data_IF_426162593864
#
_entry.id   IF_426162593864
#
_cell.length_a   1.000
_cell.length_b   1.000
_cell.length_c   1.000
_cell.angle_alpha   90.00
_cell.angle_beta   90.00
_cell.angle_gamma   90.00
#
_symmetry.space_group_name_H-M   'P 1'
#
loop_
_entity.id
_entity.type
_entity.pdbx_description
1 polymer ?
#
# COMPACT_ATOMS: atom_id res chain seq x y z
N UNK A 1 -27.69 -8.77 -24.08
CA UNK A 1 -27.99 -9.35 -25.12
C UNK A 1 -29.29 -9.14 -25.98
N UNK A 2 -29.47 -7.45 -26.54
CA UNK A 2 -30.58 -6.80 -27.20
C UNK A 2 -30.36 -7.43 -28.50
N UNK A 3 -31.47 -8.06 -28.64
CA UNK A 3 -31.15 -8.35 -30.64
C UNK A 3 -31.89 -7.06 -30.98
N UNK A 4 -30.87 -6.64 -32.12
CA UNK A 4 -30.77 -5.51 -32.81
C UNK A 4 -32.09 -5.83 -34.11
N UNK A 5 -33.46 -4.88 -34.44
CA UNK A 5 -34.06 -5.36 -35.48
C UNK A 5 -33.64 -5.54 -36.87
N UNK A 6 -34.11 -6.73 -37.17
CA UNK A 6 -34.16 -6.98 -38.47
C UNK A 6 -34.68 -6.17 -39.36
N UNK A 7 -33.73 -5.08 -40.27
CA UNK A 7 -33.89 -4.45 -41.67
C UNK A 7 -34.22 -4.97 -42.67
N UNK A 8 -35.24 -4.96 -42.89
CA UNK A 8 -35.94 -5.60 -44.19
C UNK A 8 -35.33 -5.21 -45.42
N UNK A 9 -35.19 -5.52 -46.56
CA UNK A 9 -34.11 -5.29 -47.46
C UNK A 9 -35.42 -4.29 -48.20
N UNK A 10 -34.91 -2.96 -48.18
CA UNK A 10 -35.65 -2.09 -49.23
C UNK A 10 -36.11 -2.45 -50.76
N UNK A 11 -37.66 -2.65 -50.73
CA UNK A 11 -37.55 -2.88 -52.21
C UNK A 11 -37.60 -1.95 -52.73
N UNK A 12 -36.53 -2.63 -54.57
CA UNK A 12 -36.55 -1.31 -55.26
C UNK A 12 -38.06 -1.16 -56.09
N UNK A 13 -38.79 -0.11 -56.05
CA UNK A 13 -39.44 0.75 -56.17
C UNK A 13 -39.14 1.16 -57.64
N UNK A 14 -39.48 0.30 -59.05
CA UNK A 14 -39.61 0.68 -60.47
C UNK A 14 -39.82 1.73 -60.37
N UNK A 15 -38.83 3.02 -60.47
CA UNK A 15 -38.95 4.42 -60.76
C UNK A 15 -38.68 4.56 -62.55
N UNK A 16 -40.17 4.37 -62.72
CA UNK A 16 -40.53 4.60 -64.50
C UNK A 16 -40.73 6.12 -64.40
N UNK A 17 -39.83 6.81 -64.19
CA UNK A 17 -40.00 8.25 -63.80
C UNK A 17 -39.97 9.05 -65.38
N UNK A 18 -41.50 9.17 -65.86
CA UNK A 18 -41.60 10.17 -66.44
C UNK A 18 -40.46 11.14 -67.54
N UNK A 19 -40.27 10.68 -68.45
CA UNK A 19 -39.86 11.50 -69.75
C UNK A 19 -40.45 11.88 -70.53
N UNK A 20 -41.78 11.93 -70.40
CA UNK A 20 -42.93 11.97 -71.62
C UNK A 20 -42.89 14.09 -71.94
N UNK A 21 -42.53 14.75 -71.04
CA UNK A 21 -42.82 16.17 -71.63
C UNK A 21 -41.78 16.78 -72.38
N UNK A 22 -40.40 16.62 -71.93
CA UNK A 22 -39.53 16.86 -72.79
C UNK A 22 -39.45 16.80 -74.41
N UNK A 23 -39.86 15.18 -75.18
CA UNK A 23 -40.45 14.71 -76.22
C UNK A 23 -41.43 15.13 -76.75
N UNK A 24 -42.05 15.80 -75.86
CA UNK A 24 -43.56 15.84 -76.57
C UNK A 24 -43.87 17.41 -77.04
N UNK A 25 -42.89 17.94 -75.85
CA UNK A 25 -42.32 19.43 -76.42
C UNK A 25 -41.58 19.80 -77.23
N UNK A 26 -40.42 19.18 -77.71
CA UNK A 26 -39.84 19.00 -78.26
C UNK A 26 -40.59 18.80 -80.26
N UNK A 27 -41.27 17.75 -80.08
CA UNK A 27 -42.39 17.15 -80.92
C UNK A 27 -43.26 18.39 -81.26
N UNK A 28 -43.78 18.96 -80.36
CA UNK A 28 -44.59 20.12 -80.47
C UNK A 28 -44.00 21.62 -81.66
N UNK A 29 -42.95 21.90 -80.84
CA UNK A 29 -42.39 22.60 -81.53
C UNK A 29 -41.97 22.54 -82.55
N UNK A 30 -41.65 20.98 -82.95
CA UNK A 30 -41.37 20.70 -84.60
C UNK A 30 -42.12 20.80 -85.33
N UNK A 31 -43.86 20.55 -84.84
CA UNK A 31 -45.26 20.64 -85.54
C UNK A 31 -45.25 22.24 -86.12
N UNK A 32 -45.34 23.38 -84.73
CA UNK A 32 -45.52 24.57 -85.21
C UNK A 32 -44.58 25.38 -85.86
N UNK A 33 -43.09 24.67 -85.95
CA UNK A 33 -42.28 25.28 -87.16
C UNK A 33 -42.63 24.89 -88.54
N UNK A 34 -42.98 23.39 -89.00
CA UNK A 34 -43.79 23.21 -89.83
C UNK A 34 -45.11 23.93 -90.74
N UNK A 35 -45.56 24.18 -89.23
CA UNK A 35 -47.10 25.00 -89.50
C UNK A 35 -46.60 26.27 -90.03
N UNK A 36 -45.69 27.22 -89.21
CA UNK A 36 -45.28 28.39 -89.80
C UNK A 36 -44.98 28.49 -91.17
N UNK A 37 -43.91 27.33 -91.61
CA UNK A 37 -43.36 27.40 -92.64
C UNK A 37 -44.70 27.36 -93.94
N UNK A 38 -45.07 26.23 -93.74
CA UNK A 38 -46.61 26.10 -94.26
C UNK A 38 -47.58 27.41 -94.91
N UNK A 39 -47.03 28.55 -93.64
CA UNK A 39 -48.23 29.58 -93.43
C UNK A 39 -47.49 30.67 -94.55
N UNK A 40 -45.77 30.74 -94.11
CA UNK A 40 -44.98 31.67 -95.02
C UNK A 40 -45.10 31.08 -96.22
N UNK A 41 -45.03 30.17 -96.95
CA UNK A 41 -45.15 30.06 -98.21
C UNK A 41 -46.81 30.22 -99.03
N UNK A 42 -47.64 29.62 -97.94
CA UNK A 42 -48.95 30.50 -98.52
C UNK A 42 -49.20 32.04 -99.01
N UNK A 43 -48.38 32.76 -98.05
CA UNK A 43 -48.50 33.94 -98.44
C UNK A 43 -48.14 34.70 -99.04
N UNK A 44 -47.88 34.68 -100.34
CA UNK A 44 -47.54 35.39 -101.69
C UNK A 44 -49.13 35.46 -102.51
N UNK A 45 -49.96 35.53 -102.13
CA UNK A 45 -51.55 35.86 -102.80
C UNK A 45 -52.50 36.81 -101.78
N UNK A 46 -52.59 37.81 -102.28
CA UNK A 46 -54.16 38.70 -101.78
C UNK A 46 -54.79 39.62 -100.41
N UNK A 47 -54.38 40.21 -100.42
CA UNK A 47 -54.19 41.85 -99.45
C UNK A 47 -54.91 41.59 -98.11
N UNK A 48 -55.98 40.73 -97.95
CA UNK A 48 -56.70 40.58 -97.03
C UNK A 48 -56.54 39.17 -96.07
N UNK A 49 -56.02 37.99 -97.21
CA UNK A 49 -55.49 37.14 -95.72
C UNK A 49 -54.49 36.84 -95.65
N UNK A 50 -53.66 38.21 -96.29
CA UNK A 50 -51.93 38.29 -95.52
C UNK A 50 -52.16 39.06 -93.86
N UNK A 51 -52.85 39.55 -93.61
CA UNK A 51 -53.07 39.89 -92.30
C UNK A 51 -53.19 39.11 -91.16
N UNK A 52 -54.43 38.28 -91.64
CA UNK A 52 -54.84 37.40 -90.87
C UNK A 52 -53.78 35.71 -90.46
N UNK A 53 -52.84 35.95 -91.27
CA UNK A 53 -51.43 34.78 -91.66
C UNK A 53 -50.55 35.48 -91.04
N UNK A 54 -50.19 36.65 -90.76
CA UNK A 54 -49.33 37.54 -90.31
C UNK A 54 -49.64 37.36 -88.75
N UNK A 55 -51.05 37.36 -88.47
CA UNK A 55 -51.37 37.15 -86.90
C UNK A 55 -51.34 35.91 -86.25
N UNK A 56 -51.51 34.71 -87.63
CA UNK A 56 -51.17 33.27 -87.09
C UNK A 56 -49.97 33.07 -86.79
N UNK A 57 -49.03 33.76 -87.84
CA UNK A 57 -47.74 33.44 -87.70
C UNK A 57 -46.73 34.49 -86.34
N UNK A 58 -47.17 34.96 -86.09
CA UNK A 58 -46.82 35.62 -84.80
C UNK A 58 -47.58 35.21 -83.53
N UNK A 59 -48.73 34.70 -83.86
CA UNK A 59 -49.36 33.52 -82.82
C UNK A 59 -48.28 32.58 -82.81
N UNK A 60 -48.19 31.64 -83.66
CA UNK A 60 -47.12 30.78 -83.77
C UNK A 60 -45.83 30.74 -83.48
N UNK A 61 -45.29 31.86 -83.68
CA UNK A 61 -44.19 32.33 -83.23
C UNK A 61 -43.95 32.42 -81.87
N UNK A 62 -44.94 33.16 -80.98
CA UNK A 62 -45.45 33.49 -79.51
C UNK A 62 -45.16 32.14 -78.76
N UNK A 63 -45.97 30.95 -79.35
CA UNK A 63 -46.05 29.74 -79.06
C UNK A 63 -44.61 29.07 -78.95
N UNK A 64 -43.65 29.12 -79.89
CA UNK A 64 -42.94 28.15 -80.20
C UNK A 64 -41.61 28.81 -79.19
N UNK A 65 -41.56 30.71 -78.95
CA UNK A 65 -40.49 31.24 -78.09
C UNK A 65 -41.04 30.52 -76.66
N UNK A 66 -42.59 30.67 -76.48
CA UNK A 66 -43.14 30.33 -74.92
C UNK A 66 -42.27 29.22 -74.58
N UNK A 67 -42.23 27.76 -75.44
CA UNK A 67 -42.24 26.37 -75.63
C UNK A 67 -40.66 26.12 -75.78
N UNK A 68 -40.16 27.40 -76.72
CA UNK A 68 -38.38 27.07 -76.34
C UNK A 68 -37.54 27.48 -74.59
N UNK A 69 -38.46 29.04 -74.28
CA UNK A 69 -37.92 29.56 -72.76
C UNK A 69 -38.62 28.10 -71.99
N UNK A 70 -39.98 27.27 -71.97
CA UNK A 70 -40.16 26.10 -71.24
C UNK A 70 -39.73 25.08 -70.90
N UNK A 71 -38.54 25.12 -72.57
CA UNK A 71 -37.78 23.79 -72.51
C UNK A 71 -36.44 24.04 -71.94
N UNK A 72 -36.35 25.37 -71.74
CA UNK A 72 -34.81 25.90 -71.79
C UNK A 72 -34.79 26.21 -69.70
N UNK A 73 -35.90 26.52 -69.27
CA UNK A 73 -36.44 25.97 -67.88
C UNK A 73 -36.21 24.79 -67.53
N UNK A 74 -37.02 24.06 -67.89
CA UNK A 74 -36.92 22.62 -67.70
C UNK A 74 -35.40 21.87 -67.86
N UNK A 75 -35.09 22.25 -68.92
CA UNK A 75 -33.11 22.06 -69.13
C UNK A 75 -32.34 22.81 -67.65
N UNK A 76 -32.49 23.91 -67.42
CA UNK A 76 -31.63 24.36 -66.14
C UNK A 76 -32.24 23.49 -65.02
N UNK A 77 -33.48 23.08 -64.71
CA UNK A 77 -34.19 22.21 -63.41
C UNK A 77 -33.49 21.32 -63.81
N UNK A 78 -33.47 20.01 -64.76
CA UNK A 78 -32.42 19.13 -64.93
C UNK A 78 -30.99 19.15 -64.35
N UNK A 79 -30.42 20.24 -64.90
CA UNK A 79 -29.23 20.11 -64.31
C UNK A 79 -28.60 20.53 -63.22
N UNK A 80 -29.46 21.74 -62.58
CA UNK A 80 -30.03 21.56 -61.27
C UNK A 80 -29.86 20.44 -60.20
N UNK A 81 -30.48 19.71 -60.74
CA UNK A 81 -30.87 18.33 -60.26
C UNK A 81 -29.78 16.94 -60.51
N UNK A 82 -29.32 16.76 -61.74
CA UNK A 82 -28.21 16.39 -61.76
C UNK A 82 -27.02 17.11 -60.86
N UNK A 83 -26.43 18.22 -60.45
CA UNK A 83 -26.11 18.54 -60.04
C UNK A 83 -26.49 18.45 -58.53
N UNK A 84 -27.13 18.49 -57.50
CA UNK A 84 -27.77 17.69 -56.75
C UNK A 84 -27.15 16.42 -56.09
N UNK A 85 -27.76 15.79 -56.98
CA UNK A 85 -27.52 13.77 -57.11
C UNK A 85 -25.85 13.71 -57.23
N UNK A 86 -25.73 14.53 -58.44
CA UNK A 86 -23.96 14.23 -57.66
C UNK A 86 -23.34 14.41 -56.69
N UNK A 87 -23.97 16.00 -56.37
CA UNK A 87 -23.31 16.12 -54.82
C UNK A 87 -23.88 15.18 -53.33
N UNK A 88 -25.14 14.63 -53.40
CA UNK A 88 -25.40 13.53 -52.35
C UNK A 88 -25.25 12.54 -52.78
N UNK A 89 -24.75 11.79 -54.21
CA UNK A 89 -23.83 10.78 -54.12
C UNK A 89 -22.63 10.68 -53.70
N UNK A 90 -21.57 12.24 -53.68
CA UNK A 90 -20.44 12.40 -52.72
C UNK A 90 -20.40 12.11 -51.77
N UNK A 91 -21.54 12.40 -50.86
CA UNK A 91 -22.17 12.74 -49.57
C UNK A 91 -22.29 11.41 -49.16
N UNK A 92 -22.97 10.63 -49.72
CA UNK A 92 -23.22 8.95 -49.67
C UNK A 92 -22.13 8.45 -49.56
N UNK A 93 -20.89 8.61 -50.63
CA UNK A 93 -19.68 7.93 -50.54
C UNK A 93 -18.86 8.00 -48.95
N UNK A 94 -18.81 9.05 -49.16
CA UNK A 94 -17.94 10.02 -47.94
C UNK A 94 -19.14 9.33 -46.32
N UNK A 95 -20.01 9.06 -46.39
CA UNK A 95 -20.78 8.52 -45.14
C UNK A 95 -20.43 7.01 -45.52
N UNK A 96 -19.91 6.46 -46.19
CA UNK A 96 -19.89 5.19 -45.85
C UNK A 96 -19.06 4.76 -45.85
N UNK A 97 -17.72 5.72 -46.13
CA UNK A 97 -16.50 5.52 -45.87
C UNK A 97 -16.16 5.44 -44.12
N UNK A 98 -16.70 6.55 -44.12
CA UNK A 98 -16.35 7.01 -42.39
C UNK A 98 -17.33 6.11 -41.51
N UNK A 99 -18.47 5.12 -42.13
CA UNK A 99 -19.55 4.33 -41.50
C UNK A 99 -18.30 3.11 -41.41
N UNK A 100 -17.57 2.38 -41.93
CA UNK A 100 -16.85 1.59 -42.63
C UNK A 100 -15.20 1.75 -41.46
N UNK A 101 -14.74 3.04 -41.35
CA UNK A 101 -13.81 3.70 -40.64
C UNK A 101 -14.62 2.82 -39.11
N UNK A 102 -15.50 3.72 -38.48
CA UNK A 102 -16.47 3.50 -37.46
C UNK A 102 -16.30 1.98 -37.23
N UNK A 103 -17.10 1.32 -38.21
CA UNK A 103 -17.10 -0.16 -38.05
C UNK A 103 -15.82 -1.09 -37.65
N UNK A 104 -14.74 -0.56 -38.40
CA UNK A 104 -13.25 -1.22 -37.95
C UNK A 104 -12.63 -0.84 -36.56
N UNK A 105 -13.22 0.24 -36.04
CA UNK A 105 -12.44 1.31 -34.90
C UNK A 105 -13.35 0.80 -33.65
N UNK A 106 -14.58 0.16 -33.76
CA UNK A 106 -15.34 -0.72 -33.18
C UNK A 106 -15.03 -2.48 -32.65
N UNK A 107 -14.57 -2.93 -33.79
CA UNK A 107 -13.91 -4.37 -33.59
C UNK A 107 -12.67 -4.42 -33.23
N UNK A 108 -11.95 -3.29 -33.51
CA UNK A 108 -10.49 -3.62 -32.59
C UNK A 108 -11.06 -2.89 -30.67
N UNK A 109 -11.67 -2.03 -30.85
CA UNK A 109 -12.11 -1.71 -29.54
C UNK A 109 -12.31 -2.73 -28.69
N UNK A 110 -13.34 -3.89 -29.48
CA UNK A 110 -13.99 -4.90 -28.62
C UNK A 110 -12.82 -5.89 -28.68
N UNK A 111 -11.76 -5.81 -29.36
CA UNK A 111 -11.65 -6.74 -29.39
C UNK A 111 -10.09 -6.64 -28.16
N UNK A 112 -9.72 -5.33 -27.99
CA UNK A 112 -8.86 -4.74 -27.19
C UNK A 112 -9.84 -4.77 -25.37
N UNK A 113 -10.80 -4.87 -25.74
CA UNK A 113 -11.53 -5.24 -24.20
C UNK A 113 -11.72 -6.63 -23.97
N UNK A 114 -11.91 -7.55 -24.97
CA UNK A 114 -11.71 -8.34 -24.48
C UNK A 114 -10.36 -9.01 -23.97
N UNK A 115 -9.45 -8.47 -24.92
CA UNK A 115 -8.06 -8.85 -24.26
C UNK A 115 -7.88 -8.39 -22.50
N UNK A 116 -8.22 -7.11 -22.43
CA UNK A 116 -7.83 -6.08 -21.22
C UNK A 116 -8.97 -7.22 -20.03
N UNK A 117 -9.93 -7.94 -20.14
CA UNK A 117 -11.30 -8.71 -19.80
C UNK A 117 -10.47 -10.11 -19.05
N UNK A 118 -9.88 -10.79 -19.99
CA UNK A 118 -8.76 -12.04 -20.01
C UNK A 118 -7.60 -11.41 -18.88
N UNK A 119 -6.82 -10.59 -19.12
CA UNK A 119 -5.80 -9.84 -17.93
C UNK A 119 -6.79 -9.75 -16.63
N UNK A 120 -7.56 -8.99 -16.44
CA UNK A 120 -7.92 -9.09 -15.22
C UNK A 120 -8.49 -10.27 -14.50
N UNK A 121 -8.96 -11.37 -15.40
CA UNK A 121 -9.64 -12.52 -14.73
C UNK A 121 -8.69 -13.43 -14.55
N UNK A 122 -7.39 -13.08 -15.11
CA UNK A 122 -6.17 -13.85 -15.14
C UNK A 122 -5.32 -12.92 -13.49
N UNK A 123 -5.14 -11.92 -13.61
CA UNK A 123 -4.59 -11.16 -12.54
C UNK A 123 -5.72 -11.32 -10.96
N UNK A 124 -6.72 -11.20 -11.13
CA UNK A 124 -8.08 -11.99 -10.17
C UNK A 124 -7.40 -13.20 -9.60
N UNK A 125 -7.58 -14.10 -10.39
CA UNK A 125 -7.07 -15.46 -10.67
C UNK A 125 -5.57 -15.80 -9.43
N UNK A 126 -4.60 -14.89 -9.89
CA UNK A 126 -3.55 -14.97 -9.03
C UNK A 126 -3.31 -14.08 -7.66
N UNK A 127 -4.03 -12.90 -7.49
CA UNK A 127 -4.58 -12.66 -6.64
C UNK A 127 -4.77 -13.34 -4.98
N UNK A 128 -6.27 -14.10 -5.81
CA UNK A 128 -7.44 -14.81 -4.88
C UNK A 128 -6.23 -16.15 -4.44
N UNK A 129 -5.08 -16.50 -5.39
CA UNK A 129 -3.95 -17.53 -5.15
C UNK A 129 -3.33 -17.20 -3.69
N UNK A 130 -2.60 -16.03 -4.11
CA UNK A 130 -1.74 -15.05 -3.26
C UNK A 130 -2.34 -14.99 -1.74
N UNK A 131 -3.59 -14.50 -1.84
CA UNK A 131 -4.55 -14.43 -0.40
C UNK A 131 -4.64 -15.52 0.07
N UNK A 132 -5.00 -16.70 -0.24
CA UNK A 132 -4.87 -18.24 0.16
C UNK A 132 -3.83 -18.43 0.68
N UNK A 133 -2.59 -18.25 0.33
CA UNK A 133 -1.46 -18.58 0.33
C UNK A 133 -1.26 -18.41 1.77
N UNK A 134 -1.41 -16.39 1.57
CA UNK A 134 -1.21 -15.71 3.14
C UNK A 134 -1.71 -15.70 4.24
N UNK A 135 -3.15 -16.47 3.92
CA UNK A 135 -4.02 -16.79 5.02
C UNK A 135 -3.61 -17.98 5.62
N UNK A 136 -3.12 -18.86 4.58
CA UNK A 136 -2.74 -20.57 5.34
C UNK A 136 -1.45 -20.06 6.16
N UNK A 137 -0.48 -19.14 5.91
CA UNK A 137 0.89 -18.89 6.13
C UNK A 137 0.52 -17.45 7.86
N UNK A 138 -0.20 -17.18 7.66
CA UNK A 138 -0.85 -16.45 8.98
C UNK A 138 -1.98 -17.40 10.07
N UNK A 139 -2.25 -18.23 9.56
CA UNK A 139 -2.84 -19.37 10.42
C UNK A 139 -1.56 -20.18 10.87
N UNK A 140 -1.10 -20.51 10.40
CA UNK A 140 0.50 -21.29 10.57
C UNK A 140 1.17 -20.50 11.70
N UNK A 141 1.69 -19.48 11.33
CA UNK A 141 2.16 -18.57 12.54
C UNK A 141 1.65 -18.62 13.62
N UNK A 142 0.08 -18.24 13.51
CA UNK A 142 -0.34 -17.86 14.92
C UNK A 142 -0.55 -19.64 15.44
N UNK A 143 -0.64 -20.57 15.09
CA UNK A 143 -0.33 -22.00 15.78
C UNK A 143 0.90 -22.17 16.52
N UNK A 144 2.20 -21.88 15.33
CA UNK A 144 3.67 -21.67 16.60
C UNK A 144 3.38 -20.36 17.42
N UNK A 145 3.49 -19.36 16.85
CA UNK A 145 2.73 -18.55 18.28
C UNK A 145 2.11 -19.25 19.63
N UNK A 146 1.12 -20.00 19.50
CA UNK A 146 0.30 -20.42 20.65
C UNK A 146 1.16 -21.36 21.21
N UNK A 147 2.11 -22.45 20.46
CA UNK A 147 2.84 -23.41 20.68
C UNK A 147 3.77 -23.18 21.33
N UNK A 148 4.43 -21.95 21.28
CA UNK A 148 5.61 -21.38 21.73
C UNK A 148 5.34 -20.49 22.91
N UNK A 149 4.00 -19.99 23.25
CA UNK A 149 3.35 -19.64 24.44
C UNK A 149 3.09 -20.81 25.73
N UNK A 150 2.92 -21.39 25.02
CA UNK A 150 2.70 -23.22 25.85
C UNK A 150 3.85 -23.74 26.46
N UNK A 151 5.00 -23.74 25.37
CA UNK A 151 6.21 -23.98 25.68
C UNK A 151 6.78 -23.24 26.61
N UNK A 152 7.27 -21.77 26.53
CA UNK A 152 7.50 -20.87 27.44
C UNK A 152 7.08 -21.25 29.09
N UNK A 153 5.46 -21.43 28.35
CA UNK A 153 5.41 -21.66 30.14
C UNK A 153 5.31 -22.78 30.86
N UNK A 154 5.41 -23.98 30.27
CA UNK A 154 5.46 -24.96 30.49
C UNK A 154 7.29 -25.21 31.17
N UNK A 155 8.08 -24.71 30.78
CA UNK A 155 9.10 -24.01 30.75
C UNK A 155 9.37 -23.35 32.17
N UNK A 156 8.98 -21.88 32.41
CA UNK A 156 8.78 -21.67 33.93
C UNK A 156 8.35 -22.51 34.95
N UNK A 157 7.55 -23.15 34.72
CA UNK A 157 7.21 -24.58 36.07
C UNK A 157 8.28 -25.15 35.96
N UNK A 158 9.37 -25.41 35.23
CA UNK A 158 10.17 -26.89 35.58
C UNK A 158 11.57 -26.02 35.89
N UNK A 159 11.57 -24.72 35.77
CA UNK A 159 13.04 -23.86 35.55
C UNK A 159 12.99 -23.10 37.69
N UNK A 160 14.76 -23.28 37.81
CA UNK A 160 14.53 -22.07 39.12
C UNK A 160 13.29 -20.95 38.91
N UNK A 161 13.56 -20.44 40.14
CA UNK A 161 12.58 -19.38 40.16
C UNK A 161 12.85 -17.84 39.65
N UNK A 162 13.93 -17.94 39.01
CA UNK A 162 14.83 -16.58 38.45
C UNK A 162 14.66 -16.53 37.08
N UNK A 163 15.35 -15.76 36.39
CA UNK A 163 15.74 -15.23 35.06
C UNK A 163 17.00 -15.80 34.12
N UNK A 164 17.91 -16.02 35.61
CA UNK A 164 18.71 -16.54 35.12
C UNK A 164 19.10 -18.36 34.81
N UNK A 165 19.88 -18.49 33.64
CA UNK A 165 19.90 -19.92 33.48
C UNK A 165 20.64 -21.01 34.40
N UNK A 166 21.06 -20.69 35.54
CA UNK A 166 21.50 -21.67 36.50
C UNK A 166 21.98 -20.79 38.54
N UNK A 167 21.50 -21.30 39.08
CA UNK A 167 21.49 -20.65 40.47
C UNK A 167 23.02 -19.91 40.27
N UNK A 168 22.51 -18.25 40.99
CA UNK A 168 23.84 -17.63 40.71
C UNK A 168 24.69 -17.76 42.09
N UNK A 169 25.72 -17.76 41.94
CA UNK A 169 26.84 -17.85 43.14
C UNK A 169 27.88 -16.84 43.04
N UNK A 170 28.63 -15.78 43.98
CA UNK A 170 29.36 -15.08 44.41
C UNK A 170 30.90 -16.02 43.60
N UNK A 171 31.57 -15.78 42.59
CA UNK A 171 32.81 -15.99 42.65
C UNK A 171 33.36 -15.79 43.98
N UNK A 172 34.16 -17.12 44.66
CA UNK A 172 34.97 -17.22 45.68
C UNK A 172 36.19 -16.91 45.07
N UNK A 173 36.82 -17.12 43.90
CA UNK A 173 38.74 -16.94 44.20
C UNK A 173 39.43 -16.05 42.52
N UNK A 174 38.81 -14.50 42.86
CA UNK A 174 39.15 -13.70 41.72
C UNK A 174 40.22 -12.86 42.61
N UNK A 175 41.83 -13.73 42.73
CA UNK A 175 42.89 -12.72 42.94
C UNK A 175 42.91 -11.22 42.00
N UNK A 176 42.80 -9.92 42.74
CA UNK A 176 41.88 -8.68 41.86
C UNK A 176 43.46 -8.35 41.95
N UNK A 177 43.62 -8.10 40.68
CA UNK A 177 44.68 -7.53 39.92
C UNK A 177 43.69 -6.87 38.58
N UNK A 178 43.90 -5.17 38.49
CA UNK A 178 43.07 -4.25 37.57
C UNK A 178 44.45 -3.78 36.92
N UNK A 179 44.47 -4.15 36.06
CA UNK A 179 45.30 -3.99 35.12
C UNK A 179 44.75 -2.31 34.00
N UNK A 180 43.34 -2.04 34.26
CA UNK A 180 42.80 -1.00 33.77
C UNK A 180 41.50 -1.12 34.13
N UNK A 181 40.87 0.18 33.63
CA UNK A 181 39.42 0.57 33.65
C UNK A 181 38.64 1.24 32.52
N UNK A 182 37.35 0.36 32.24
CA UNK A 182 36.42 0.98 31.42
C UNK A 182 35.41 1.26 31.77
N UNK A 183 34.81 2.60 31.60
CA UNK A 183 33.39 3.09 31.63
C UNK A 183 32.47 2.87 31.04
N UNK A 184 31.64 2.38 31.32
CA UNK A 184 30.32 2.68 29.96
C UNK A 184 29.22 3.26 30.56
N UNK A 185 28.97 4.74 29.82
CA UNK A 185 27.97 5.48 29.99
C UNK A 185 26.55 5.11 30.26
N UNK A 186 25.51 5.73 29.74
CA UNK A 186 24.11 5.55 30.24
C UNK A 186 23.82 4.30 29.17
N UNK A 187 23.56 3.60 29.85
CA UNK A 187 22.95 2.41 29.33
C UNK A 187 21.23 2.42 28.81
N UNK A 188 20.50 3.68 29.48
CA UNK A 188 18.66 3.81 29.27
C UNK A 188 18.09 2.70 28.75
N UNK A 189 18.24 1.90 29.96
CA UNK A 189 17.57 0.35 30.11
C UNK A 189 17.32 -0.26 28.63
N UNK A 190 18.40 -0.12 27.89
CA UNK A 190 18.45 -0.58 25.97
C UNK A 190 19.22 -2.30 26.51
N UNK A 191 18.90 -3.29 26.16
CA UNK A 191 19.79 -4.69 26.68
C UNK A 191 20.47 -4.63 25.37
N UNK A 192 19.87 -4.42 24.32
CA UNK A 192 20.84 -4.96 22.81
C UNK A 192 21.93 -3.98 22.66
N UNK A 193 22.04 -2.60 23.48
CA UNK A 193 22.97 -2.12 22.95
C UNK A 193 23.91 -2.29 23.92
N UNK A 194 23.72 -2.69 25.27
CA UNK A 194 24.48 -2.98 26.44
C UNK A 194 25.20 -4.68 25.82
N UNK A 195 24.65 -5.08 25.08
CA UNK A 195 25.04 -6.56 24.95
C UNK A 195 26.36 -6.36 23.96
N UNK A 196 25.73 -5.76 22.96
CA UNK A 196 26.96 -5.39 21.37
C UNK A 196 28.27 -4.90 22.25
N UNK A 197 28.12 -3.99 23.30
CA UNK A 197 28.95 -3.63 24.21
C UNK A 197 30.08 -4.18 24.59
N UNK A 198 29.18 -4.91 25.22
CA UNK A 198 30.05 -5.84 26.12
C UNK A 198 30.80 -7.14 25.29
N UNK A 199 30.24 -7.69 23.74
CA UNK A 199 30.66 -8.38 23.19
C UNK A 199 31.91 -7.77 21.88
N UNK A 200 31.68 -6.62 21.52
CA UNK A 200 32.20 -6.01 20.68
C UNK A 200 33.59 -5.28 21.61
N UNK A 201 33.95 -5.28 22.73
CA UNK A 201 35.13 -5.17 23.90
C UNK A 201 35.28 -6.45 23.80
N UNK A 202 34.89 -7.27 23.89
CA UNK A 202 35.40 -8.91 24.55
C UNK A 202 35.18 -8.86 26.14
N UNK A 203 34.28 -7.98 26.26
CA UNK A 203 34.12 -8.71 28.05
C UNK A 203 33.16 -9.37 28.72
N UNK A 204 32.40 -9.63 27.61
CA UNK A 204 31.60 -10.99 27.94
C UNK A 204 30.71 -11.59 26.92
N UNK A 205 30.56 -12.71 26.72
CA UNK A 205 29.54 -13.49 25.84
C UNK A 205 27.67 -13.52 26.58
N UNK A 206 26.70 -13.21 25.92
CA UNK A 206 25.71 -13.32 26.05
C UNK A 206 24.70 -13.98 26.02
N UNK A 207 24.30 -14.92 26.10
CA UNK A 207 22.88 -15.73 25.52
C UNK A 207 21.51 -15.39 26.30
N UNK A 208 20.56 -15.87 25.42
CA UNK A 208 19.62 -15.62 25.80
C UNK A 208 18.76 -17.07 25.31
N UNK A 209 17.66 -17.33 26.06
CA UNK A 209 17.01 -18.61 25.73
C UNK A 209 18.00 -19.86 25.35
N UNK A 210 19.40 -20.16 25.67
CA UNK A 210 20.17 -20.85 24.85
C UNK A 210 20.67 -20.71 23.44
N UNK A 211 20.34 -19.54 23.05
CA UNK A 211 21.51 -18.96 22.06
C UNK A 211 21.96 -17.56 22.02
N UNK A 212 22.98 -17.80 21.53
CA UNK A 212 23.94 -16.84 21.83
C UNK A 212 23.96 -15.74 20.93
N UNK A 213 23.88 -14.21 21.74
CA UNK A 213 23.62 -12.88 21.48
C UNK A 213 24.45 -13.10 19.71
N UNK A 214 25.42 -13.62 19.63
CA UNK A 214 25.90 -13.01 18.31
C UNK A 214 25.17 -14.03 17.10
N UNK A 215 24.20 -15.03 17.09
CA UNK A 215 23.45 -15.51 16.36
C UNK A 215 22.20 -14.52 16.47
N UNK A 216 21.86 -14.10 17.18
CA UNK A 216 20.59 -13.24 17.17
C UNK A 216 20.94 -12.07 16.09
N UNK A 217 20.20 -12.43 14.97
CA UNK A 217 20.62 -11.46 14.03
C UNK A 217 19.77 -10.20 13.70
N UNK A 218 18.26 -10.26 14.53
CA UNK A 218 17.60 -9.11 14.32
C UNK A 218 17.00 -8.59 15.27
N UNK A 219 17.50 -7.46 15.66
CA UNK A 219 17.42 -6.17 15.93
C UNK A 219 15.60 -6.02 16.94
N UNK A 220 14.52 -6.89 16.01
CA UNK A 220 13.56 -6.81 15.87
C UNK A 220 12.78 -7.70 17.25
N UNK A 221 13.37 -8.07 17.57
CA UNK A 221 13.03 -9.11 18.31
C UNK A 221 12.98 -8.01 20.45
N UNK A 222 13.73 -6.95 20.27
CA UNK A 222 13.94 -6.07 21.67
C UNK A 222 12.53 -4.70 20.79
N UNK A 223 12.00 -4.95 19.84
CA UNK A 223 11.09 -4.26 19.37
C UNK A 223 9.66 -4.39 19.50
N UNK A 224 8.82 -4.36 20.13
CA UNK A 224 7.68 -5.22 20.57
C UNK A 224 6.85 -3.80 19.74
N UNK A 225 5.65 -4.35 19.08
CA UNK A 225 4.43 -3.97 18.81
C UNK A 225 3.22 -4.51 18.77
N UNK A 226 2.05 -3.95 19.49
CA UNK A 226 1.07 -5.11 19.92
C UNK A 226 -0.16 -4.78 18.07
N UNK A 227 0.18 -4.83 17.47
CA UNK A 227 -0.93 -4.58 16.37
C UNK A 227 -0.11 -5.36 15.07
N UNK A 228 0.99 -6.03 15.47
CA UNK A 228 1.85 -6.40 14.10
C UNK A 228 2.12 -7.82 14.09
N UNK A 229 1.59 -8.29 12.78
CA UNK A 229 2.07 -9.84 12.66
C UNK A 229 3.23 -10.42 12.66
N UNK A 230 4.24 -9.43 13.08
CA UNK A 230 5.66 -9.57 13.46
C UNK A 230 5.52 -10.99 14.57
N UNK A 231 6.41 -11.39 14.89
CA UNK A 231 6.66 -12.55 16.29
C UNK A 231 7.49 -11.46 17.18
N UNK A 232 7.06 -10.72 18.09
CA UNK A 232 7.26 -9.52 18.94
C UNK A 232 7.59 -10.29 20.31
N UNK A 233 7.97 -10.64 21.26
CA UNK A 233 7.99 -10.99 22.89
C UNK A 233 8.03 -9.30 23.38
N UNK A 234 6.57 -9.73 24.12
CA UNK A 234 6.66 -8.28 25.38
C UNK A 234 7.91 -8.29 26.10
N UNK A 235 8.66 -6.87 26.15
CA UNK A 235 9.67 -6.19 26.85
C UNK A 235 9.55 -7.33 28.69
N UNK A 236 10.74 -7.18 29.11
CA UNK A 236 10.54 -7.40 30.87
C UNK A 236 11.46 -9.07 31.00
N UNK A 237 11.65 -9.01 32.00
CA UNK A 237 12.13 -10.86 32.54
C UNK A 237 11.39 -11.64 32.48
N UNK A 238 11.19 -12.59 32.03
CA UNK A 238 10.42 -13.99 32.25
C UNK A 238 10.04 -14.61 33.51
N UNK A 239 8.74 -14.27 34.10
CA UNK A 239 8.49 -14.54 35.48
C UNK A 239 8.91 -14.03 36.33
N UNK A 240 9.50 -12.26 36.33
CA UNK A 240 9.40 -11.59 37.41
C UNK A 240 8.18 -12.02 38.39
N UNK A 241 8.91 -12.27 39.81
CA UNK A 241 7.76 -12.53 40.81
C UNK A 241 6.83 -10.95 41.29
N UNK A 242 7.39 -10.03 40.81
CA UNK A 242 6.24 -8.75 40.95
C UNK A 242 5.46 -8.47 39.53
N UNK A 243 5.35 -9.48 38.89
CA UNK A 243 4.78 -9.74 37.28
C UNK A 243 3.90 -11.19 37.22
N UNK A 244 3.33 -11.48 38.33
CA UNK A 244 2.50 -12.69 38.07
C UNK A 244 1.82 -12.71 37.16
N UNK A 245 1.18 -11.96 36.46
CA UNK A 245 0.09 -12.12 35.53
C UNK A 245 0.62 -11.94 33.96
N UNK A 246 2.42 -11.46 33.79
CA UNK A 246 2.26 -11.06 32.55
C UNK A 246 2.65 -12.09 31.80
N UNK A 247 2.43 -12.19 30.39
CA UNK A 247 2.48 -13.03 29.34
C UNK A 247 3.82 -13.38 29.36
N UNK A 248 4.68 -14.92 29.06
CA UNK A 248 5.75 -15.43 29.28
C UNK A 248 6.64 -14.63 28.19
N UNK A 249 7.93 -14.30 28.37
CA UNK A 249 8.70 -13.76 27.48
C UNK A 249 9.82 -14.72 26.87
N UNK A 250 10.60 -14.21 25.73
CA UNK A 250 11.55 -15.20 25.28
C UNK A 250 12.88 -14.39 26.29
N UNK A 251 12.82 -13.66 26.99
CA UNK A 251 13.91 -13.00 27.83
C UNK A 251 14.02 -13.94 29.10
N UNK A 252 14.28 -15.24 28.47
CA UNK A 252 14.30 -15.96 29.96
C UNK A 252 15.83 -16.91 29.90
N UNK A 253 16.43 -17.97 30.51
CA UNK A 253 17.95 -18.11 30.99
C UNK A 253 18.67 -17.14 30.42
N UNK A 254 18.84 -15.95 30.90
CA UNK A 254 19.92 -14.85 30.66
C UNK A 254 20.88 -15.81 31.16
N UNK A 255 21.85 -15.74 29.95
CA UNK A 255 23.60 -16.12 30.93
C UNK A 255 24.22 -15.37 30.68
N UNK A 256 25.48 -14.35 31.45
CA UNK A 256 26.07 -13.23 30.78
C UNK A 256 27.89 -14.14 31.61
N UNK A 257 28.52 -14.43 30.66
CA UNK A 257 30.21 -15.07 31.22
C UNK A 257 31.01 -14.11 30.61
N UNK A 258 31.45 -13.50 31.81
CA UNK A 258 32.78 -13.17 31.46
C UNK A 258 33.59 -13.47 30.98
N UNK A 259 34.53 -12.90 30.00
CA UNK A 259 36.11 -12.76 29.26
C UNK A 259 36.83 -12.88 30.65
N UNK A 260 38.10 -13.77 29.62
CA UNK A 260 39.54 -13.40 30.96
C UNK A 260 39.76 -11.41 31.09
N UNK A 261 40.02 -10.87 29.90
CA UNK A 261 39.60 -9.96 29.38
C UNK A 261 39.36 -9.17 30.92
N UNK A 262 38.05 -9.54 31.04
CA UNK A 262 37.19 -8.62 32.12
C UNK A 262 37.96 -8.91 33.87
N UNK A 263 38.25 -10.07 33.93
CA UNK A 263 38.97 -10.44 35.08
C UNK A 263 40.16 -9.24 35.57
N UNK A 264 40.90 -8.89 34.56
CA UNK A 264 42.06 -8.07 34.87
C UNK A 264 41.06 -6.16 34.94
N UNK A 265 40.61 -6.03 34.27
CA UNK A 265 39.79 -4.89 34.27
C UNK A 265 38.62 -4.45 34.84
N UNK A 266 38.79 -3.31 35.54
CA UNK A 266 37.40 -2.73 36.61
C UNK A 266 36.48 -2.19 35.24
N UNK A 267 35.29 -2.81 34.90
CA UNK A 267 34.15 -1.77 34.35
C UNK A 267 33.26 -1.20 35.26
N UNK A 268 32.59 -0.11 35.40
CA UNK A 268 32.08 0.70 35.75
C UNK A 268 30.90 1.36 34.76
N UNK A 269 29.37 0.68 35.38
CA UNK A 269 28.24 1.28 34.56
C UNK A 269 28.08 2.95 35.70
N UNK A 270 28.12 3.88 34.16
CA UNK A 270 27.96 4.75 35.00
C UNK A 270 26.36 5.34 35.66
N UNK A 271 25.66 4.73 35.13
CA UNK A 271 23.99 4.64 35.39
C UNK A 271 23.00 4.55 34.14
N UNK A 272 21.72 4.99 34.55
CA UNK A 272 20.84 4.50 33.63
C UNK A 272 20.40 3.08 33.16
N UNK A 273 20.81 2.44 34.00
CA UNK A 273 19.98 0.87 33.56
C UNK A 273 18.98 1.05 33.76
N UNK A 274 18.53 1.28 34.71
CA UNK A 274 16.84 1.86 34.66
C UNK A 274 16.52 2.95 34.07
N UNK A 275 15.68 3.24 32.92
CA UNK A 275 15.56 4.03 32.44
C UNK A 275 13.98 3.91 31.38
N UNK A 276 13.63 4.85 30.30
CA UNK A 276 12.82 4.92 29.80
C UNK A 276 12.88 3.77 28.43
N UNK A 277 13.55 2.45 28.77
CA UNK A 277 13.93 1.88 27.36
C UNK A 277 13.43 0.19 28.27
N UNK A 278 12.97 -0.31 26.87
CA UNK A 278 11.59 -1.38 27.61
C UNK A 278 12.66 -2.39 27.99
N UNK A 279 13.63 -2.39 28.11
CA UNK A 279 14.34 -3.63 28.79
C UNK A 279 15.23 -3.26 29.82
N UNK A 280 15.19 -2.43 30.94
CA UNK A 280 15.93 -2.20 32.45
C UNK A 280 16.12 -3.44 32.99
N UNK A 281 14.96 -4.16 33.64
CA UNK A 281 15.22 -5.53 33.86
C UNK A 281 16.29 -6.15 33.65
N UNK A 282 16.29 -6.46 32.25
CA UNK A 282 17.21 -7.36 30.99
C UNK A 282 18.84 -6.80 31.64
N UNK A 283 18.61 -5.35 31.48
CA UNK A 283 20.06 -4.60 31.71
C UNK A 283 20.41 -4.89 33.15
N UNK A 284 19.93 -4.49 33.97
CA UNK A 284 19.84 -4.79 35.23
C UNK A 284 20.23 -6.73 35.93
N UNK A 285 19.78 -7.30 35.08
CA UNK A 285 19.70 -8.54 35.61
C UNK A 285 21.24 -8.79 35.40
N UNK A 286 21.61 -8.44 33.70
CA UNK A 286 23.04 -8.57 32.64
C UNK A 286 24.32 -8.29 33.81
N UNK A 287 23.92 -6.61 34.34
CA UNK A 287 24.92 -6.68 35.12
C UNK A 287 24.96 -7.34 36.23
N UNK A 288 23.67 -7.42 36.71
CA UNK A 288 23.94 -8.71 38.21
C UNK A 288 24.96 -9.90 38.01
N UNK A 289 24.48 -10.09 36.79
CA UNK A 289 25.13 -11.49 36.77
C UNK A 289 26.53 -11.31 36.68
N UNK A 290 27.29 -9.85 35.73
CA UNK A 290 28.82 -9.97 35.65
C UNK A 290 29.43 -9.74 37.44
N UNK A 291 29.11 -8.61 37.86
CA UNK A 291 28.92 -8.30 39.49
C UNK A 291 29.58 -9.80 40.23
N UNK A 292 28.73 -10.55 40.06
CA UNK A 292 28.75 -12.05 40.55
C UNK A 292 29.47 -12.46 39.86
N UNK A 293 29.91 -13.07 38.57
CA UNK A 293 30.86 -13.94 38.35
C UNK A 293 32.60 -13.33 37.95
N UNK A 294 32.43 -11.94 38.29
CA UNK A 294 33.91 -11.07 38.61
C UNK A 294 33.84 -10.25 40.07
N UNK A 295 34.15 -10.65 41.17
CA UNK A 295 33.78 -9.84 42.30
C UNK A 295 35.08 -9.19 42.03
N UNK A 296 35.06 -7.61 42.53
CA UNK A 296 35.87 -6.61 42.43
C UNK A 296 35.39 -5.79 41.66
N UNK A 297 35.19 -6.85 40.42
CA UNK A 297 35.75 -6.34 38.48
C UNK A 297 34.63 -5.34 37.94
N UNK A 298 33.54 -5.59 38.20
CA UNK A 298 32.13 -4.83 37.72
C UNK A 298 31.49 -4.33 38.77
N UNK A 299 31.26 -2.68 38.60
CA UNK A 299 30.33 -2.17 39.94
C UNK A 299 29.23 -1.36 38.47
N UNK A 300 28.15 -0.93 39.46
CA UNK A 300 27.18 0.13 38.69
C UNK A 300 26.72 1.21 40.02
N UNK A 301 27.35 2.57 39.25
CA UNK A 301 26.85 3.79 40.49
C UNK A 301 25.02 4.09 40.12
N UNK A 302 24.79 4.41 40.74
CA UNK A 302 23.24 4.59 41.19
C UNK A 302 22.97 5.98 40.41
N UNK A 303 22.12 6.09 39.54
CA UNK A 303 21.61 7.78 38.85
C UNK A 303 20.32 8.22 39.21
N UNK A 304 19.93 9.09 38.97
CA UNK A 304 18.87 9.59 39.01
C UNK A 304 17.53 8.24 38.72
N UNK A 305 17.31 7.81 37.98
CA UNK A 305 16.07 7.01 37.62
C UNK A 305 16.16 5.72 38.56
N UNK A 306 17.56 5.08 38.99
CA UNK A 306 17.32 4.58 39.96
C UNK A 306 17.53 4.57 40.95
N UNK A 307 17.88 5.64 41.43
CA UNK A 307 17.35 6.78 42.96
C UNK A 307 16.00 6.60 43.28
N UNK A 308 14.85 7.46 42.04
CA UNK A 308 13.90 7.36 42.07
C UNK A 308 12.93 6.31 42.40
N UNK A 309 13.00 4.82 42.06
CA UNK A 309 13.02 3.59 42.43
C UNK A 309 13.67 3.17 43.77
N UNK A 310 14.63 2.91 44.23
CA UNK A 310 15.12 2.59 45.37
C UNK A 310 14.86 3.70 46.53
N UNK A 311 14.32 5.05 46.29
CA UNK A 311 14.13 5.41 47.27
C UNK A 311 12.20 5.38 47.57
N UNK A 312 11.56 4.92 46.52
CA UNK A 312 10.33 4.75 46.56
C UNK A 312 9.38 5.50 46.04
N UNK A 313 9.90 6.37 45.48
CA UNK A 313 9.30 7.77 44.90
C UNK A 313 8.65 7.30 43.79
N UNK A 314 7.23 6.32 43.84
CA UNK A 314 6.54 6.01 42.72
C UNK A 314 5.24 7.33 42.04
N UNK A 315 5.10 8.61 42.96
CA UNK A 315 4.42 9.36 41.64
C UNK A 315 5.34 10.58 41.11
N UNK A 316 6.74 10.11 41.90
CA UNK A 316 7.44 11.26 40.71
C UNK A 316 8.11 10.35 39.46
N UNK A 317 8.46 9.26 39.62
CA UNK A 317 8.80 8.56 38.61
C UNK A 317 7.76 8.46 37.94
N UNK A 318 6.08 8.50 38.30
CA UNK A 318 5.24 7.94 37.10
C UNK A 318 4.91 8.95 36.36
N UNK A 319 4.81 10.49 37.16
CA UNK A 319 4.67 11.62 36.47
C UNK A 319 5.85 11.55 35.14
N UNK A 320 6.94 11.27 35.36
CA UNK A 320 8.06 11.68 34.67
C UNK A 320 7.84 10.66 33.31
N UNK A 321 7.18 9.32 33.63
CA UNK A 321 6.98 8.79 32.75
C UNK A 321 5.74 8.61 31.74
N UNK A 322 4.95 9.15 32.41
CA UNK A 322 3.56 9.89 32.04
C UNK A 322 3.72 11.01 30.96
N UNK A 323 4.53 12.21 31.32
CA UNK A 323 4.95 13.27 30.09
C UNK A 323 5.93 12.68 29.06
N UNK A 324 6.74 11.98 29.31
CA UNK A 324 7.37 11.47 28.40
C UNK A 324 6.08 9.96 27.25
N UNK A 325 5.68 9.80 27.74
CA UNK A 325 4.21 9.03 26.94
C UNK A 325 3.44 9.42 26.10
N UNK A 326 3.65 10.91 26.52
CA UNK A 326 2.19 11.92 26.42
C UNK A 326 2.57 12.66 25.45
N UNK A 327 4.07 13.17 25.01
CA UNK A 327 5.17 13.96 24.39
C UNK A 327 4.84 13.59 23.06
N UNK A 328 3.81 14.13 22.12
CA UNK A 328 4.21 13.68 20.64
C UNK A 328 5.36 14.29 20.07
N UNK A 329 6.17 15.70 20.66
CA UNK A 329 6.53 16.76 19.72
C UNK A 329 8.52 16.09 19.70
N UNK A 330 8.70 14.93 20.47
CA UNK A 330 9.99 14.03 20.58
C UNK A 330 10.46 13.70 19.67
N UNK A 331 10.97 14.11 18.79
CA UNK A 331 11.53 13.52 17.24
C UNK A 331 12.34 12.27 17.74
N UNK A 332 12.04 10.96 17.34
CA UNK A 332 13.01 9.98 16.84
C UNK A 332 13.03 9.27 18.33
N UNK A 333 11.56 9.44 19.48
CA UNK A 333 11.24 8.66 20.51
C UNK A 333 11.46 7.20 20.12
N UNK A 334 12.29 6.21 21.11
CA UNK A 334 12.02 4.46 21.15
C UNK A 334 10.81 4.37 21.56
N UNK A 335 9.94 3.99 20.71
CA UNK A 335 8.61 3.23 21.36
C UNK A 335 8.53 2.42 22.69
N UNK A 336 8.14 3.26 23.63
CA UNK A 336 8.52 2.34 24.99
C UNK A 336 6.88 1.50 25.24
N UNK A 337 6.75 0.46 25.59
CA UNK A 337 5.97 -0.67 25.88
C UNK A 337 5.43 -1.35 27.43
N UNK A 338 6.69 -1.21 28.14
CA UNK A 338 6.92 -1.96 28.77
C UNK A 338 5.48 -1.74 30.10
N UNK A 339 4.86 -0.58 29.73
CA UNK A 339 3.92 -0.33 30.63
C UNK A 339 2.57 -0.48 30.54
N UNK A 340 2.86 -1.06 28.89
CA UNK A 340 1.53 -1.08 28.56
C UNK A 340 0.42 -2.53 28.77
N UNK A 341 -0.66 -2.45 29.17
CA UNK A 341 -1.39 -3.18 30.16
C UNK A 341 -1.34 -5.12 29.62
N UNK A 342 -0.97 -5.01 28.44
CA UNK A 342 -1.24 -6.24 27.60
C UNK A 342 0.38 -7.29 28.14
N UNK A 343 1.45 -6.25 28.57
CA UNK A 343 2.81 -6.85 28.50
C UNK A 343 3.05 -7.07 30.13
N UNK A 344 2.28 -6.41 30.48
CA UNK A 344 2.37 -6.17 32.83
C UNK A 344 1.23 -6.97 32.59
N UNK A 345 0.15 -7.31 32.00
CA UNK A 345 -0.71 -8.86 32.44
C UNK A 345 -2.08 -7.29 33.28
N UNK A 346 -1.75 -6.03 33.32
CA UNK A 346 -2.96 -5.41 34.00
C UNK A 346 -3.91 -5.45 33.38
N UNK A 347 -4.71 -4.41 34.28
CA UNK A 347 -6.11 -3.71 33.46
C UNK A 347 -5.55 -2.15 32.84
N UNK A 348 -5.31 -1.71 34.03
CA UNK A 348 -5.00 -0.08 33.24
C UNK A 348 -3.78 -0.29 33.45
N UNK A 349 -3.55 1.17 32.87
CA UNK A 349 -2.36 2.25 32.65
C UNK A 349 -1.12 2.24 34.50
N UNK A 350 -1.80 2.93 34.57
CA UNK A 350 -1.86 3.05 36.46
C UNK A 350 -1.12 1.77 36.94
N UNK A 351 -2.07 0.63 36.87
CA UNK A 351 -1.41 -0.80 37.65
C UNK A 351 -0.33 -1.23 36.62
N UNK A 352 0.12 -1.00 35.33
CA UNK A 352 1.05 -1.51 34.74
C UNK A 352 1.86 -0.86 35.56
N UNK A 353 1.87 0.38 35.43
CA UNK A 353 3.24 1.48 35.52
C UNK A 353 3.51 0.97 37.29
N UNK A 354 2.77 1.01 38.33
CA UNK A 354 2.69 0.82 39.40
C UNK A 354 3.87 -0.45 39.69
N UNK A 355 2.96 -1.90 38.99
CA UNK A 355 3.99 -3.31 38.46
C UNK A 355 4.79 -3.55 38.48
N UNK A 356 5.39 -2.49 36.83
CA UNK A 356 6.60 -1.96 36.54
C UNK A 356 7.58 -1.86 37.59
N UNK A 357 7.46 -0.65 38.20
CA UNK A 357 8.14 0.05 39.25
C UNK A 357 8.26 -0.88 40.60
N UNK A 358 7.30 -1.72 40.88
CA UNK A 358 7.95 -2.96 42.02
C UNK A 358 9.09 -3.90 41.40
N UNK A 359 8.83 -3.98 39.92
CA UNK A 359 9.43 -4.67 39.57
C UNK A 359 11.08 -4.88 39.18
N UNK A 360 10.84 -4.11 38.32
CA UNK A 360 12.29 -2.52 38.71
C UNK A 360 13.22 -2.60 40.13
N UNK A 361 12.37 -2.19 40.86
CA UNK A 361 12.61 -1.75 42.39
C UNK A 361 13.13 -3.32 42.60
N UNK A 362 12.48 -4.87 42.33
CA UNK A 362 12.92 -5.85 43.23
C UNK A 362 14.03 -6.01 42.22
N UNK A 363 14.77 -5.94 40.73
CA UNK A 363 15.78 -5.92 40.01
C UNK A 363 16.86 -5.55 40.56
N UNK A 364 16.84 -3.72 40.52
CA UNK A 364 18.07 -3.12 41.35
C UNK A 364 18.32 -3.80 42.94
N UNK A 365 17.35 -3.65 43.75
CA UNK A 365 17.58 -4.26 45.09
C UNK A 365 18.37 -5.64 45.00
N UNK A 366 18.38 -6.49 44.28
CA UNK A 366 18.80 -7.46 43.59
C UNK A 366 20.67 -7.77 43.33
N UNK A 367 20.47 -6.49 42.60
CA UNK A 367 21.87 -6.13 42.00
C UNK A 367 22.67 -5.48 42.82
N UNK A 368 21.88 -4.54 44.11
CA UNK A 368 22.71 -3.90 44.67
C UNK A 368 23.26 -5.06 46.06
N UNK A 369 22.38 -5.60 46.22
CA UNK A 369 22.87 -6.62 47.12
C UNK A 369 23.76 -8.03 46.77
N UNK A 370 23.91 -8.23 45.26
CA UNK A 370 25.06 -8.83 44.95
C UNK A 370 26.19 -7.81 44.71
N UNK A 371 26.25 -6.74 44.55
CA UNK A 371 27.55 -5.58 44.53
C UNK A 371 28.11 -5.47 45.72
N UNK A 372 27.25 -5.47 46.80
CA UNK A 372 27.58 -5.29 47.93
C UNK A 372 28.31 -6.78 48.57
N UNK A 373 27.64 -7.92 48.44
CA UNK A 373 28.64 -8.95 48.53
C UNK A 373 29.92 -9.46 47.86
N UNK A 374 29.78 -8.71 46.11
CA UNK A 374 30.95 -8.75 45.66
C UNK A 374 31.92 -8.38 45.93
N UNK A 375 32.14 -7.06 46.82
CA UNK A 375 32.70 -6.05 47.24
C UNK A 375 33.12 -6.91 48.51
N UNK A 376 32.50 -7.52 49.43
CA UNK A 376 32.80 -7.99 50.23
C UNK A 376 33.91 -9.05 50.42
N UNK A 377 33.85 -9.93 49.13
CA UNK A 377 34.78 -11.01 48.46
C UNK A 377 35.75 -10.51 47.81
N UNK A 378 36.19 -9.47 47.51
CA UNK A 378 37.08 -8.77 46.20
C UNK A 378 38.34 -8.42 47.12
#
# INVERSE_FOLDING_TARGET
VTKLPDVAPASSGNGNGGLPPLHSAMNHIRRLRDDLRAIGEAGTGLGSERDSAEEREAQIQRDIDSTESDVEGIGRAIAELEAELMELSQRLEVARETHIGHSDALRELNAAMSRQTAIIEEKSGDLDRVRSEFEAKKKEVSKFRLELVRLLAKDRKKRFAGPENKAMHIASDTEFQADGLISLGDVHGWAPGLFNYLIGNQLADVSLCGFLWSQIKHSKHFKWRGSTTDFTSPPGLDGHPSRPNSPPTVFSRLEVVPADTTRNRRLIMVGDLIDRGDHSELVVEAVRQMVASVPGCCFSLIGNHEAMVILDLFEIWASNEEVYLNDKSLPGRPFTVSHDPIVTGETTLEGSMEMNFRALRGSIGALLLTQHFSLLRS
#
